data_IF_417554586249
#
_entry.id   IF_417554586249
#
_cell.length_a   1.000
_cell.length_b   1.000
_cell.length_c   1.000
_cell.angle_alpha   90.00
_cell.angle_beta   90.00
_cell.angle_gamma   90.00
#
_symmetry.space_group_name_H-M   'P 1'
#
loop_
_entity.id
_entity.type
_entity.pdbx_description
1 polymer ?
#
# COMPACT_ATOMS: atom_id res chain seq x y z
N UNK A 1 -16.98 -14.15 -14.78
CA UNK A 1 -15.87 -13.20 -14.97
C UNK A 1 -14.82 -13.68 -16.10
N UNK A 2 -14.59 -13.56 -17.31
CA UNK A 2 -13.98 -14.20 -18.34
C UNK A 2 -12.26 -13.33 -18.00
N UNK A 3 -11.98 -14.02 -18.53
CA UNK A 3 -10.23 -13.71 -18.46
C UNK A 3 -9.69 -11.89 -18.46
N UNK A 4 -10.64 -11.65 -19.39
CA UNK A 4 -10.50 -10.00 -19.86
C UNK A 4 -10.67 -9.22 -18.34
N UNK A 5 -12.20 -9.72 -18.33
CA UNK A 5 -12.45 -9.26 -17.13
C UNK A 5 -11.62 -8.84 -15.72
N UNK A 6 -11.58 -10.06 -15.29
CA UNK A 6 -10.26 -10.42 -14.57
C UNK A 6 -8.69 -9.77 -14.63
N UNK A 7 -7.95 -9.34 -15.67
CA UNK A 7 -7.27 -8.72 -15.72
C UNK A 7 -7.54 -7.40 -15.88
N UNK A 8 -8.39 -6.88 -16.09
CA UNK A 8 -9.08 -5.45 -15.95
C UNK A 8 -9.33 -4.82 -14.89
N UNK A 9 -9.65 -6.03 -13.76
CA UNK A 9 -10.10 -5.12 -12.12
C UNK A 9 -8.31 -5.53 -11.52
N UNK A 10 -7.59 -6.40 -12.09
CA UNK A 10 -6.03 -6.59 -11.47
C UNK A 10 -5.31 -5.25 -11.78
N UNK A 11 -5.57 -4.87 -13.77
CA UNK A 11 -4.60 -3.64 -13.91
C UNK A 11 -5.39 -2.36 -13.80
N UNK A 12 -6.56 -1.96 -13.76
CA UNK A 12 -6.77 -0.94 -13.06
C UNK A 12 -6.13 -0.16 -12.08
N UNK A 13 -6.25 1.46 -12.03
CA UNK A 13 -5.62 2.31 -11.01
C UNK A 13 -6.34 1.48 -9.61
N UNK A 14 -5.05 1.21 -8.49
CA UNK A 14 -3.90 1.95 -8.48
C UNK A 14 -2.62 1.36 -9.18
N UNK A 15 -3.21 -0.15 -10.00
CA UNK A 15 -1.84 -0.72 -10.22
C UNK A 15 -1.27 0.18 -10.96
N UNK A 16 -0.11 0.00 -11.06
CA UNK A 16 1.02 1.02 -11.86
C UNK A 16 1.96 -0.07 -12.88
N UNK A 17 2.39 -1.61 -12.41
CA UNK A 17 3.26 -2.20 -13.39
C UNK A 17 2.41 -3.63 -12.87
N UNK A 18 2.75 -4.52 -14.18
CA UNK A 18 2.25 -6.11 -14.04
C UNK A 18 3.62 -6.38 -14.59
N UNK A 19 4.36 -7.47 -13.98
CA UNK A 19 5.67 -8.24 -14.51
C UNK A 19 5.62 -9.93 -14.61
N UNK A 20 4.78 -10.42 -15.39
CA UNK A 20 4.51 -9.73 -16.75
C UNK A 20 3.16 -9.76 -17.02
N UNK A 21 2.51 -8.64 -18.23
CA UNK A 21 1.28 -9.18 -18.01
C UNK A 21 0.73 -10.71 -18.89
N UNK A 22 1.57 -10.93 -19.58
CA UNK A 22 1.29 -12.62 -20.22
C UNK A 22 1.62 -13.45 -19.11
N UNK A 23 2.25 -13.30 -18.59
CA UNK A 23 2.01 -14.22 -17.65
C UNK A 23 1.18 -14.16 -16.56
N UNK A 24 0.09 -12.94 -16.23
CA UNK A 24 -0.75 -13.11 -15.49
C UNK A 24 -1.98 -13.53 -16.34
N UNK A 25 -1.89 -13.04 -17.62
CA UNK A 25 -3.27 -13.70 -18.34
C UNK A 25 -3.06 -15.10 -18.47
N UNK A 26 -2.26 -15.72 -18.47
CA UNK A 26 -1.75 -17.20 -18.97
C UNK A 26 -2.19 -18.16 -17.43
N UNK A 27 -1.73 -16.89 -15.86
CA UNK A 27 -2.46 -17.33 -15.01
C UNK A 27 -3.61 -17.52 -14.60
N UNK A 28 -4.38 -16.44 -15.12
CA UNK A 28 -5.96 -16.59 -15.18
C UNK A 28 -6.58 -17.54 -15.78
N UNK A 29 -6.03 -18.04 -17.19
CA UNK A 29 -6.54 -18.97 -17.83
C UNK A 29 -6.31 -20.39 -17.27
N UNK A 30 -5.29 -20.56 -16.49
CA UNK A 30 -4.95 -22.24 -16.01
C UNK A 30 -4.83 -22.22 -14.96
N UNK A 31 -5.13 -21.30 -13.84
CA UNK A 31 -5.18 -21.67 -12.69
C UNK A 31 -6.75 -20.79 -12.10
N UNK A 32 -7.63 -21.53 -11.50
CA UNK A 32 -9.07 -21.29 -11.37
C UNK A 32 -8.84 -20.53 -9.47
N UNK A 33 -7.97 -20.24 -8.86
CA UNK A 33 -7.52 -20.48 -7.58
C UNK A 33 -6.42 -19.42 -7.31
N UNK A 34 -5.71 -18.39 -8.03
CA UNK A 34 -4.56 -18.23 -7.99
C UNK A 34 -4.00 -17.43 -6.52
N UNK A 35 -2.78 -17.73 -5.81
CA UNK A 35 -2.58 -17.16 -4.44
C UNK A 35 -2.29 -15.93 -4.77
N UNK A 36 -2.17 -14.87 -3.91
CA UNK A 36 -2.10 -13.73 -3.80
C UNK A 36 -1.37 -13.21 -2.66
N UNK A 37 -0.41 -12.53 -2.20
CA UNK A 37 -0.28 -11.98 -0.89
C UNK A 37 0.14 -10.39 -1.19
N UNK A 38 0.04 -9.66 -0.21
CA UNK A 38 0.92 -8.23 0.45
C UNK A 38 1.39 -8.43 1.46
N UNK A 39 2.59 -8.28 1.80
CA UNK A 39 3.26 -8.03 2.95
C UNK A 39 3.45 -6.74 3.43
N UNK A 40 3.16 -6.85 4.43
CA UNK A 40 2.90 -5.17 5.59
C UNK A 40 3.81 -5.43 6.70
N UNK A 41 4.70 -4.38 6.74
CA UNK A 41 5.63 -4.23 7.83
C UNK A 41 4.36 -3.10 9.26
N UNK A 42 4.35 -3.13 10.23
CA UNK A 42 3.19 -3.10 11.00
C UNK A 42 4.18 -1.85 11.73
N UNK A 43 3.88 -0.59 11.43
CA UNK A 43 5.39 0.17 11.81
C UNK A 43 4.21 1.51 11.87
N UNK A 44 3.34 1.59 12.45
CA UNK A 44 2.40 2.75 13.20
C UNK A 44 0.78 2.62 12.88
N UNK A 45 0.23 4.02 13.20
CA UNK A 45 -0.95 4.22 12.70
C UNK A 45 -1.16 3.78 11.04
N UNK A 46 -2.76 3.18 10.50
CA UNK A 46 -3.04 2.85 9.04
C UNK A 46 -3.49 4.24 8.45
N UNK A 47 -3.16 4.06 7.37
CA UNK A 47 -3.81 5.72 6.32
C UNK A 47 -4.17 5.55 5.13
N UNK A 48 -4.25 6.05 4.46
CA UNK A 48 -5.63 6.02 2.88
C UNK A 48 -4.87 5.04 2.19
N UNK A 49 -3.39 5.21 2.33
CA UNK A 49 -2.85 4.66 1.13
C UNK A 49 -2.60 3.19 1.90
N UNK A 50 -1.99 3.05 3.24
CA UNK A 50 -1.96 1.25 3.96
C UNK A 50 -2.72 0.71 3.50
N UNK A 51 -4.21 1.40 4.49
CA UNK A 51 -5.48 0.44 4.24
C UNK A 51 -6.52 0.58 3.38
N UNK A 52 -6.91 1.90 3.09
CA UNK A 52 -7.86 2.00 2.32
C UNK A 52 -7.81 1.78 0.43
N UNK A 53 -6.43 2.25 0.06
CA UNK A 53 -5.95 2.08 -1.29
C UNK A 53 -6.02 0.43 -1.84
N UNK A 54 -4.78 0.39 -0.66
CA UNK A 54 -4.25 -1.06 -0.47
C UNK A 54 -5.35 -2.41 -0.52
N UNK A 55 -6.46 -2.40 0.41
CA UNK A 55 -7.78 -3.02 0.74
C UNK A 55 -8.70 -2.80 -0.75
N UNK A 56 -8.59 -1.62 -1.19
CA UNK A 56 -9.67 -1.81 -2.49
C UNK A 56 -9.16 -2.83 -3.56
N UNK A 57 -7.70 -2.62 -3.59
CA UNK A 57 -6.87 -3.18 -4.53
C UNK A 57 -7.27 -4.98 -4.24
N UNK A 58 -6.86 -5.19 -2.66
CA UNK A 58 -6.94 -6.51 -2.34
C UNK A 58 -8.51 -7.02 -3.16
N UNK A 59 -9.37 -6.07 -2.72
CA UNK A 59 -11.03 -6.31 -3.09
C UNK A 59 -11.21 -6.71 -4.74
N UNK A 60 -10.46 -6.09 -5.09
CA UNK A 60 -10.80 -6.53 -7.07
C UNK A 60 -9.77 -7.50 -7.24
N UNK A 61 -8.45 -8.07 -6.40
CA UNK A 61 -7.91 -9.65 -7.01
C UNK A 61 -8.97 -10.34 -6.25
N UNK A 62 -10.02 -10.54 -4.92
CA UNK A 62 -10.90 -11.13 -4.64
C UNK A 62 -12.31 -11.37 -5.60
N UNK A 63 -12.79 -10.20 -6.52
CA UNK A 63 -13.39 -10.05 -7.06
C UNK A 63 -13.06 -11.30 -8.73
N UNK A 64 -12.06 -11.14 -8.88
CA UNK A 64 -11.04 -11.60 -9.82
C UNK A 64 -11.02 -13.20 -9.57
N UNK A 65 -11.67 -13.28 -8.37
CA UNK A 65 -11.42 -14.80 -7.98
C UNK A 65 -10.00 -15.55 -7.21
N UNK A 66 -9.36 -14.65 -6.96
CA UNK A 66 -7.50 -14.67 -6.63
C UNK A 66 -8.26 -15.32 -5.22
N UNK A 67 -7.14 -15.71 -4.23
CA UNK A 67 -7.12 -16.67 -2.91
C UNK A 67 -6.07 -15.26 -2.18
N UNK A 68 -6.60 -14.32 -1.78
CA UNK A 68 -5.78 -13.19 -1.27
C UNK A 68 -5.38 -13.16 0.30
N UNK A 69 -4.14 -12.61 0.32
CA UNK A 69 -3.85 -12.91 2.13
C UNK A 69 -3.28 -11.69 2.16
N UNK A 70 -3.08 -10.88 3.24
CA UNK A 70 -2.33 -10.31 4.19
C UNK A 70 -1.42 -10.96 4.99
N UNK A 71 -0.13 -10.41 4.51
CA UNK A 71 0.91 -10.70 5.21
C UNK A 71 1.28 -10.18 6.40
N UNK A 72 1.14 -9.62 7.71
CA UNK A 72 1.40 -9.18 8.91
C UNK A 72 2.85 -9.14 9.43
N UNK A 73 4.13 -8.65 8.76
CA UNK A 73 5.52 -9.22 9.30
C UNK A 73 6.37 -8.54 10.34
N UNK A 74 5.38 -9.24 11.01
CA UNK A 74 5.70 -9.11 12.66
C UNK A 74 7.30 -8.88 13.40
N UNK A 75 7.85 -10.05 12.39
CA UNK A 75 9.67 -10.16 12.46
C UNK A 75 10.22 -8.90 11.89
N UNK A 76 9.44 -8.69 10.84
CA UNK A 76 10.07 -7.88 9.81
C UNK A 76 10.27 -6.22 10.70
N UNK A 77 9.34 -6.13 11.13
CA UNK A 77 8.90 -4.79 12.05
C UNK A 77 9.86 -5.17 13.52
N UNK A 78 10.37 -5.94 13.87
CA UNK A 78 10.83 -5.76 14.97
C UNK A 78 12.81 -5.81 14.33
N UNK A 79 12.96 -6.42 13.35
CA UNK A 79 13.79 -5.77 12.61
C UNK A 79 14.53 -4.80 11.85
N UNK A 80 13.16 -4.00 11.68
CA UNK A 80 13.45 -2.65 11.43
C UNK A 80 13.37 -1.66 12.25
N UNK A 81 13.25 -2.30 13.84
CA UNK A 81 12.66 -1.33 14.80
C UNK A 81 11.72 -0.36 15.15
N UNK A 82 10.74 -1.28 14.16
CA UNK A 82 9.39 -0.41 14.49
C UNK A 82 8.81 -0.53 15.42
N UNK A 83 8.23 0.53 16.19
CA UNK A 83 7.36 0.52 17.50
C UNK A 83 8.19 0.27 18.46
N UNK A 84 9.61 1.09 18.44
CA UNK A 84 10.63 0.82 19.03
C UNK A 84 11.22 -0.21 19.37
N UNK A 85 11.01 -1.37 18.88
CA UNK A 85 11.13 -2.54 18.42
C UNK A 85 10.69 -3.39 19.65
N UNK A 86 9.55 -3.10 20.61
CA UNK A 86 9.14 -3.54 21.81
C UNK A 86 7.78 -4.75 21.51
N UNK A 87 8.15 -6.16 21.33
CA UNK A 87 6.96 -7.23 20.79
C UNK A 87 5.98 -7.19 21.12
N UNK A 88 5.79 -6.62 22.52
CA UNK A 88 4.16 -7.04 23.01
C UNK A 88 3.35 -5.77 22.56
N UNK A 89 3.96 -4.68 21.85
CA UNK A 89 3.45 -3.79 21.32
C UNK A 89 3.17 -3.85 19.73
N UNK A 90 4.42 -4.76 19.18
CA UNK A 90 4.08 -4.87 17.63
C UNK A 90 2.89 -6.00 17.73
N UNK A 91 2.92 -6.78 18.62
CA UNK A 91 1.82 -7.72 18.81
C UNK A 91 0.34 -7.30 19.07
N UNK A 92 0.44 -6.32 19.78
CA UNK A 92 -1.00 -5.51 19.79
C UNK A 92 -1.41 -4.94 18.43
N UNK A 93 -0.56 -3.93 17.93
CA UNK A 93 -0.91 -3.08 16.69
C UNK A 93 -0.80 -4.31 15.67
N UNK A 94 -0.63 -5.72 15.64
CA UNK A 94 -0.45 -6.87 14.61
C UNK A 94 -2.00 -6.95 14.40
N UNK A 95 -2.71 -7.17 15.74
CA UNK A 95 -4.57 -7.63 15.77
C UNK A 95 -5.06 -6.55 15.45
N UNK A 96 -4.32 -4.91 15.93
CA UNK A 96 -5.22 -3.98 15.19
C UNK A 96 -5.53 -3.62 13.55
N UNK A 97 -3.99 -4.50 13.21
CA UNK A 97 -3.75 -4.51 11.59
C UNK A 97 -5.17 -5.56 10.87
N UNK A 98 -5.32 -6.50 11.54
CA UNK A 98 -6.06 -8.06 11.15
C UNK A 98 -7.26 -7.64 11.27
N UNK A 99 -7.83 -7.02 12.19
CA UNK A 99 -9.06 -6.38 12.45
C UNK A 99 -9.97 -5.53 10.97
N UNK A 100 -8.65 -4.32 11.15
CA UNK A 100 -8.76 -2.95 10.26
C UNK A 100 -8.74 -4.02 8.70
N UNK A 101 -7.58 -5.12 7.92
CA UNK A 101 -7.76 -5.57 7.27
C UNK A 101 -9.10 -6.22 6.99
N UNK A 102 -9.74 -7.08 7.89
CA UNK A 102 -10.90 -7.75 7.68
C UNK A 102 -11.94 -7.21 7.85
N UNK A 103 -11.94 -5.80 8.05
CA UNK A 103 -13.14 -5.10 7.89
C UNK A 103 -13.17 -4.20 6.91
N UNK A 104 -12.38 -4.16 5.80
CA UNK A 104 -12.30 -3.30 4.56
C UNK A 104 -12.43 -4.58 3.44
N UNK A 105 -11.78 -5.58 3.84
CA UNK A 105 -11.61 -6.74 3.44
C UNK A 105 -11.88 -8.32 3.30
N UNK A 106 -13.62 -8.46 3.71
CA UNK A 106 -14.28 -9.27 4.72
C UNK A 106 -13.54 -10.75 4.30
N UNK A 107 -12.82 -11.06 3.29
CA UNK A 107 -12.96 -12.17 2.50
C UNK A 107 -11.35 -12.33 2.80
N UNK A 108 -10.26 -11.56 2.91
CA UNK A 108 -8.64 -11.68 3.03
C UNK A 108 -8.53 -12.98 4.25
N UNK A 109 -7.26 -13.81 3.68
CA UNK A 109 -6.63 -13.93 4.85
C UNK A 109 -5.77 -13.17 5.41
N UNK A 110 -5.64 -13.32 6.91
CA UNK A 110 -4.59 -12.67 7.66
C UNK A 110 -3.60 -14.13 8.06
N UNK A 111 -1.99 -13.75 7.66
CA UNK A 111 -0.90 -14.63 8.62
C UNK A 111 -0.25 -13.63 9.05
N UNK A 112 0.33 -13.71 10.19
CA UNK A 112 1.51 -13.30 10.78
C UNK A 112 2.77 -14.29 10.58
N UNK A 113 4.12 -13.61 10.22
CA UNK A 113 5.51 -13.89 9.95
C UNK A 113 5.57 -15.13 10.98
N UNK A 114 5.53 -14.75 12.58
CA UNK A 114 5.61 -15.27 13.33
C UNK A 114 4.88 -16.92 13.06
N UNK A 115 3.54 -16.83 12.66
CA UNK A 115 3.17 -18.15 12.83
C UNK A 115 3.61 -18.60 11.24
N UNK A 116 4.11 -18.43 10.48
CA UNK A 116 4.42 -19.21 9.25
C UNK A 116 5.95 -19.70 9.76
N UNK A 117 6.71 -18.85 10.86
CA UNK A 117 8.21 -19.94 10.61
C UNK A 117 7.78 -20.58 11.76
N UNK A 118 6.78 -20.17 12.65
CA UNK A 118 6.92 -21.59 13.35
C UNK A 118 5.67 -23.45 12.97
N UNK A 119 5.28 -22.81 11.87
CA UNK A 119 4.75 -23.66 11.06
C UNK A 119 5.57 -24.67 10.04
N UNK A 120 6.53 -23.95 9.43
CA UNK A 120 6.64 -24.22 8.18
C UNK A 120 8.88 -25.16 8.93
N UNK A 121 8.48 -25.82 9.51
CA UNK A 121 10.02 -26.53 9.66
C UNK A 121 11.32 -26.36 8.47
N UNK A 122 10.94 -25.84 7.46
CA UNK A 122 12.31 -25.89 6.43
C UNK A 122 12.46 -24.66 6.21
N UNK A 123 11.78 -23.90 6.70
CA UNK A 123 12.22 -22.84 6.78
C UNK A 123 13.46 -21.68 6.83
N UNK A 124 13.63 -21.76 7.76
CA UNK A 124 15.34 -21.92 8.07
C UNK A 124 16.00 -22.80 6.93
N UNK A 125 15.92 -23.61 7.07
CA UNK A 125 16.92 -24.23 5.62
C UNK A 125 16.58 -23.33 4.22
N UNK A 126 15.63 -23.39 3.71
CA UNK A 126 15.05 -22.65 2.67
C UNK A 126 15.77 -21.04 2.73
N UNK A 127 15.94 -20.35 3.77
CA UNK A 127 16.42 -19.45 4.04
C UNK A 127 18.11 -19.38 3.80
N UNK A 128 18.99 -20.41 5.00
CA UNK A 128 20.41 -20.45 4.39
C UNK A 128 20.41 -20.36 2.89
N UNK A 129 19.60 -21.58 2.25
CA UNK A 129 19.79 -21.68 0.62
C UNK A 129 19.49 -20.50 0.10
N UNK A 130 18.56 -19.73 0.15
CA UNK A 130 18.13 -18.42 -0.30
C UNK A 130 19.72 -17.43 0.01
N UNK A 131 20.04 -16.96 0.87
CA UNK A 131 21.46 -16.17 1.24
C UNK A 131 22.51 -16.54 0.59
N UNK A 132 22.80 -18.11 0.14
CA UNK A 132 24.07 -18.35 -0.78
C UNK A 132 23.88 -18.43 -2.16
N UNK A 133 22.76 -17.14 -2.62
CA UNK A 133 22.65 -16.66 -3.92
C UNK A 133 22.41 -15.02 -3.93
N UNK A 134 22.42 -14.63 -2.34
CA UNK A 134 22.71 -12.83 -2.32
C UNK A 134 24.60 -12.45 -1.83
N UNK A 135 24.91 -11.72 -2.64
CA UNK A 135 26.22 -11.15 -1.60
C UNK A 135 25.99 -9.74 -1.14
N UNK A 136 26.77 -9.88 -0.12
CA UNK A 136 26.92 -8.35 0.64
C UNK A 136 26.40 -7.26 0.09
N UNK A 137 27.02 -7.15 -0.65
CA UNK A 137 26.92 -5.57 -1.37
C UNK A 137 25.43 -5.56 -2.18
N UNK A 138 25.09 -6.90 -2.56
CA UNK A 138 23.45 -7.08 -3.38
C UNK A 138 22.29 -6.63 -2.12
N UNK A 139 22.37 -7.21 -0.63
CA UNK A 139 22.06 -7.22 0.32
C UNK A 139 21.93 -5.68 0.53
N UNK A 140 23.10 -5.03 1.01
CA UNK A 140 23.26 -3.69 1.06
C UNK A 140 21.70 -2.60 0.00
N UNK A 141 22.04 -2.90 -1.53
CA UNK A 141 21.52 -2.23 -1.72
C UNK A 141 20.31 -2.47 -1.87
N UNK A 142 19.62 -3.59 -1.76
CA UNK A 142 18.31 -4.14 -1.13
C UNK A 142 17.13 -3.08 0.07
N UNK A 143 18.60 -2.88 1.04
CA UNK A 143 17.83 -2.15 1.94
C UNK A 143 16.75 -1.13 1.76
N UNK A 144 16.79 -0.36 0.74
CA UNK A 144 15.96 0.44 -0.01
C UNK A 144 14.94 0.22 0.44
N UNK A 145 14.22 -1.25 0.39
CA UNK A 145 12.95 -1.15 0.48
C UNK A 145 12.42 -1.30 2.07
N UNK A 146 13.07 -1.28 3.41
CA UNK A 146 12.59 -0.66 4.39
C UNK A 146 12.84 0.08 4.98
N UNK A 147 12.55 1.65 3.51
CA UNK A 147 12.58 3.11 3.96
C UNK A 147 13.85 3.32 4.36
N UNK A 148 15.18 2.49 4.38
CA UNK A 148 16.60 2.78 4.35
C UNK A 148 17.57 3.27 3.71
N UNK A 149 18.48 4.08 3.98
CA UNK A 149 19.44 4.69 2.79
C UNK A 149 20.72 3.03 2.92
N UNK A 150 21.15 3.17 1.83
CA UNK A 150 22.36 2.30 1.98
C UNK A 150 23.54 2.88 2.21
N UNK A 151 23.49 4.17 3.17
CA UNK A 151 24.69 4.60 3.82
C UNK A 151 24.31 4.97 5.28
N UNK A 152 23.36 4.32 5.70
CA UNK A 152 23.33 4.71 6.97
C UNK A 152 24.24 4.08 7.79
N UNK A 153 24.54 4.75 8.97
CA UNK A 153 26.00 4.53 9.74
C UNK A 153 25.74 2.76 10.97
N UNK A 154 24.27 2.97 10.34
CA UNK A 154 24.00 2.11 12.22
C UNK A 154 22.58 0.75 11.12
N UNK A 155 23.77 0.12 10.37
CA UNK A 155 23.05 -1.44 10.35
C UNK A 155 23.54 -2.55 10.86
N UNK A 156 22.77 -3.16 11.78
CA UNK A 156 23.13 -4.41 12.42
C UNK A 156 22.86 -5.46 11.45
N UNK A 157 23.31 -6.73 12.00
CA UNK A 157 23.15 -7.76 11.27
C UNK A 157 22.01 -8.11 11.22
N UNK A 158 20.90 -8.04 11.88
CA UNK A 158 19.47 -8.49 11.62
C UNK A 158 19.05 -7.87 10.35
N UNK A 159 19.13 -6.73 10.18
CA UNK A 159 18.78 -5.59 9.17
C UNK A 159 19.53 -6.29 7.97
N UNK A 160 20.22 -6.99 8.19
CA UNK A 160 20.54 -7.93 6.52
C UNK A 160 19.96 -8.72 6.38
N UNK A 161 19.27 -9.67 6.89
CA UNK A 161 17.68 -10.84 7.37
C UNK A 161 16.97 -10.42 6.59
N UNK A 162 16.68 -9.44 6.31
CA UNK A 162 15.37 -8.99 6.22
C UNK A 162 14.89 -8.66 5.08
N UNK A 163 16.05 -7.99 3.74
CA UNK A 163 15.42 -8.72 2.41
C UNK A 163 15.62 -10.22 2.04
N UNK A 164 16.59 -11.53 2.31
CA UNK A 164 16.18 -12.45 2.30
C UNK A 164 15.02 -13.45 2.78
N UNK A 165 14.55 -12.94 4.00
CA UNK A 165 13.48 -13.48 4.39
C UNK A 165 12.47 -13.04 4.13
N UNK A 166 12.03 -11.54 3.27
CA UNK A 166 10.92 -11.50 2.67
C UNK A 166 10.59 -12.24 1.30
N UNK A 167 12.01 -12.47 0.46
CA UNK A 167 11.69 -13.71 -0.25
C UNK A 167 11.40 -15.21 -0.06
N UNK A 168 12.43 -15.46 1.38
CA UNK A 168 11.25 -16.55 1.46
C UNK A 168 10.57 -17.00 1.90
N UNK A 169 9.66 -15.70 2.88
CA UNK A 169 8.15 -15.64 2.79
C UNK A 169 7.24 -16.28 1.85
N UNK A 170 7.65 -15.38 0.40
CA UNK A 170 6.99 -15.99 -1.07
C UNK A 170 6.77 -17.15 -1.07
N UNK A 171 8.19 -17.31 -1.00
CA UNK A 171 8.46 -19.18 -1.25
C UNK A 171 7.54 -20.37 -0.72
N UNK A 172 7.63 -19.62 0.97
CA UNK A 172 6.95 -20.42 1.85
C UNK A 172 5.53 -20.43 1.30
N UNK A 173 4.83 -19.40 1.48
CA UNK A 173 3.36 -18.96 0.87
C UNK A 173 2.69 -19.76 0.07
N UNK A 174 3.39 -20.30 -0.85
CA UNK A 174 3.42 -20.83 -2.32
C UNK A 174 2.97 -19.84 -3.43
N UNK A 175 2.83 -18.79 -3.85
CA UNK A 175 2.46 -17.74 -3.95
C UNK A 175 2.74 -18.00 -5.85
N UNK A 176 1.58 -17.28 -6.13
CA UNK A 176 1.45 -17.03 -7.47
C UNK A 176 1.53 -15.68 -8.27
N UNK A 177 0.79 -14.74 -6.68
CA UNK A 177 0.99 -13.16 -7.40
C UNK A 177 1.54 -12.76 -6.31
N UNK A 178 2.62 -11.67 -6.19
CA UNK A 178 3.19 -10.88 -5.40
C UNK A 178 3.10 -9.42 -5.77
N UNK A 179 1.89 -8.68 -4.63
CA UNK A 179 1.88 -7.47 -4.87
C UNK A 179 2.11 -6.67 -3.94
N UNK A 180 2.22 -5.55 -4.26
CA UNK A 180 3.03 -4.02 -3.21
C UNK A 180 3.50 -2.98 -3.83
N UNK A 181 3.35 -1.87 -3.24
CA UNK A 181 4.05 -0.40 -3.57
C UNK A 181 5.07 -0.65 -4.70
N UNK A 182 5.02 0.07 -5.10
CA UNK A 182 6.55 0.40 -6.09
C UNK A 182 7.67 0.58 -5.56
N UNK A 183 7.54 0.67 -3.80
CA UNK A 183 8.78 0.94 -2.75
C UNK A 183 9.89 -0.51 -3.31
N UNK A 184 8.45 -1.50 -3.34
CA UNK A 184 9.12 -3.26 -3.15
C UNK A 184 9.59 -3.66 -4.53
N UNK A 185 9.13 -2.77 -5.16
CA UNK A 185 9.68 -3.46 -6.79
C UNK A 185 11.23 -4.31 -6.70
N UNK A 186 12.73 -3.71 -6.35
CA UNK A 186 13.49 -4.29 -6.30
C UNK A 186 13.33 -5.80 -5.11
N UNK A 187 12.59 -5.99 -4.66
CA UNK A 187 12.91 -7.54 -4.08
C UNK A 187 12.17 -8.34 -4.58
N UNK A 188 11.09 -7.58 -5.58
CA UNK A 188 10.22 -8.60 -6.50
C UNK A 188 10.73 -8.96 -7.58
N UNK A 189 11.83 -7.93 -8.01
CA UNK A 189 12.94 -8.67 -9.26
C UNK A 189 13.85 -9.55 -8.72
N UNK A 190 14.22 -9.21 -7.55
CA UNK A 190 15.65 -10.38 -7.04
C UNK A 190 14.90 -11.50 -7.01
N UNK A 191 13.27 -11.84 -6.29
CA UNK A 191 13.16 -13.05 -6.66
C UNK A 191 12.64 -13.66 -7.78
N UNK A 192 12.36 -12.83 -9.26
CA UNK A 192 12.41 -13.13 -10.52
C UNK A 192 13.58 -13.46 -10.51
N UNK A 193 14.81 -13.67 -10.39
CA UNK A 193 16.28 -13.54 -10.73
C UNK A 193 16.58 -14.82 -10.30
N UNK A 194 16.06 -14.98 -9.01
CA UNK A 194 16.79 -16.09 -7.71
C UNK A 194 15.95 -17.09 -7.85
N UNK A 195 14.72 -17.14 -7.80
CA UNK A 195 14.04 -18.20 -7.48
C UNK A 195 14.17 -19.59 -8.58
N UNK A 196 14.33 -19.55 -10.24
CA UNK A 196 14.18 -20.18 -11.15
C UNK A 196 15.75 -20.80 -10.90
N UNK A 197 16.66 -20.05 -10.38
CA UNK A 197 18.25 -20.73 -10.21
C UNK A 197 18.19 -21.99 -8.73
N UNK A 198 16.74 -21.50 -8.12
CA UNK A 198 16.97 -22.40 -7.07
C UNK A 198 15.46 -23.47 -7.43
N UNK A 199 15.29 -23.82 -8.46
CA UNK A 199 14.02 -24.30 -9.14
C UNK A 199 12.64 -23.95 -8.04
N UNK A 200 12.36 -22.67 -7.57
CA UNK A 200 11.01 -22.55 -6.95
C UNK A 200 10.32 -21.57 -8.35
N UNK A 201 9.00 -21.78 -7.76
CA UNK A 201 7.96 -21.08 -8.11
C UNK A 201 8.18 -19.46 -8.23
N UNK A 202 8.38 -19.08 -9.70
CA UNK A 202 8.51 -17.25 -9.97
C UNK A 202 6.54 -16.75 -9.86
N UNK A 203 6.54 -15.94 -9.03
CA UNK A 203 5.19 -14.84 -8.83
C UNK A 203 5.36 -14.05 -9.69
N UNK A 204 3.98 -13.90 -10.19
CA UNK A 204 3.90 -12.41 -10.50
C UNK A 204 3.55 -11.45 -10.04
N UNK A 205 4.51 -10.48 -10.56
CA UNK A 205 4.80 -9.28 -9.33
C UNK A 205 3.93 -7.80 -10.01
N UNK A 206 2.90 -7.53 -8.98
CA UNK A 206 1.95 -6.55 -9.24
C UNK A 206 2.41 -5.24 -7.93
N UNK A 207 2.72 -4.19 -9.15
CA UNK A 207 2.89 -2.99 -8.04
C UNK A 207 1.90 -1.74 -8.31
N UNK A 208 1.54 -1.42 -7.06
CA UNK A 208 0.30 -0.41 -6.88
C UNK A 208 1.26 0.87 -6.53
N UNK A 209 0.76 2.04 -7.40
CA UNK A 209 1.18 3.39 -6.59
C UNK A 209 1.17 3.71 -5.50
N UNK A 210 2.20 4.66 -5.01
CA UNK A 210 1.97 4.96 -3.79
C UNK A 210 1.72 6.30 -3.65
N UNK A 211 0.43 6.36 -2.87
CA UNK A 211 -0.39 8.07 -2.44
C UNK A 211 0.71 8.61 -1.74
N UNK A 212 0.84 10.22 -2.69
CA UNK A 212 1.45 11.26 -2.30
C UNK A 212 0.95 12.02 -1.02
N UNK A 213 2.22 12.25 -0.31
CA UNK A 213 1.96 13.06 0.94
C UNK A 213 1.15 14.36 0.80
N UNK A 214 0.09 14.97 1.67
CA UNK A 214 -0.56 16.09 1.34
C UNK A 214 0.33 17.53 1.22
N UNK A 215 1.29 17.24 1.51
CA UNK A 215 2.91 18.66 1.00
C UNK A 215 2.55 18.87 -0.32
N UNK A 216 3.36 20.19 -0.59
CA UNK A 216 3.79 20.42 -1.98
C UNK A 216 4.89 19.42 -2.27
N UNK A 217 5.03 18.87 -3.32
CA UNK A 217 5.99 17.67 -4.07
C UNK A 217 7.17 18.88 -3.96
N UNK A 218 8.38 18.21 -3.21
CA UNK A 218 9.24 19.03 -2.77
C UNK A 218 10.21 18.38 -4.64
N UNK A 219 11.60 19.31 -4.83
CA UNK A 219 12.05 19.14 -6.10
C UNK A 219 13.16 17.81 -5.17
N UNK A 220 12.70 16.76 -5.50
CA UNK A 220 14.02 15.74 -5.13
C UNK A 220 14.66 15.34 -6.14
N UNK A 221 16.16 16.12 -5.93
CA UNK A 221 17.17 15.21 -6.60
C UNK A 221 17.70 13.71 -5.67
N UNK A 222 17.57 12.73 -6.43
CA UNK A 222 18.18 11.34 -6.00
C UNK A 222 17.18 10.73 -5.05
N UNK A 223 16.11 10.33 -4.49
CA UNK A 223 15.40 9.43 -4.98
C UNK A 223 14.10 9.69 -4.92
N UNK A 224 13.69 8.88 -6.03
CA UNK A 224 12.42 8.79 -6.68
C UNK A 224 11.01 8.33 -6.13
N UNK A 225 11.19 8.37 -4.49
CA UNK A 225 10.54 8.22 -3.72
C UNK A 225 9.93 9.85 -3.10
N UNK A 226 8.74 10.31 -3.91
CA UNK A 226 8.31 11.53 -3.80
C UNK A 226 7.23 11.15 -2.52
N UNK A 227 7.52 11.73 -1.55
CA UNK A 227 6.94 12.06 -0.04
C UNK A 227 5.68 11.34 -0.08
N UNK A 228 5.87 10.40 0.12
CA UNK A 228 4.46 9.55 0.27
C UNK A 228 4.25 9.59 1.61
N UNK A 229 2.59 9.49 2.14
CA UNK A 229 1.87 9.74 3.31
C UNK A 229 2.65 8.57 3.95
N UNK A 230 2.97 9.05 5.07
CA UNK A 230 4.34 8.46 6.31
C UNK A 230 3.15 8.30 7.40
N UNK A 231 3.40 6.93 8.32
CA UNK A 231 2.92 6.50 9.65
C UNK A 231 3.45 7.60 10.17
N UNK A 232 4.47 7.96 10.50
CA UNK A 232 5.27 8.54 11.34
C UNK A 232 5.08 10.01 11.59
N UNK A 233 4.52 10.39 10.12
CA UNK A 233 4.24 12.07 9.92
C UNK A 233 2.69 12.37 10.00
N UNK A 234 2.18 12.49 10.86
CA UNK A 234 0.57 13.30 11.03
C UNK A 234 -0.03 13.85 10.42
N UNK A 235 1.06 14.78 9.73
CA UNK A 235 0.21 16.12 8.98
C UNK A 235 0.40 15.61 7.36
N UNK A 236 1.31 14.54 6.75
CA UNK A 236 1.65 14.09 5.77
C UNK A 236 0.40 13.42 4.96
N UNK A 237 -1.16 12.84 5.88
CA UNK A 237 -1.81 11.88 5.46
C UNK A 237 -3.02 11.65 5.96
N UNK A 238 -4.26 11.31 5.19
CA UNK A 238 -5.84 11.08 6.33
C UNK A 238 -4.98 9.64 6.59
N UNK A 239 -5.52 9.42 8.00
CA UNK A 239 -5.69 8.22 8.83
C UNK A 239 -6.89 7.73 8.97
N UNK A 240 -7.26 6.64 9.12
CA UNK A 240 -8.60 5.85 9.43
C UNK A 240 -9.42 6.22 10.72
N UNK A 241 -8.36 6.77 12.02
CA UNK A 241 -8.95 7.76 12.96
C UNK A 241 -8.92 8.65 12.86
N UNK A 242 -8.69 9.62 11.75
CA UNK A 242 -8.93 11.06 11.63
C UNK A 242 -10.69 11.23 11.86
N UNK A 243 -10.98 12.31 12.65
CA UNK A 243 -12.09 12.80 12.64
C UNK A 243 -12.85 13.54 11.18
N UNK A 244 -13.70 13.36 11.51
CA UNK A 244 -14.17 14.72 9.76
C UNK A 244 -13.74 15.65 10.20
N UNK A 245 -13.52 16.81 11.34
CA UNK A 245 -13.07 17.93 11.26
C UNK A 245 -11.27 18.05 11.21
N UNK A 246 -10.84 16.86 11.35
CA UNK A 246 -9.48 16.51 11.73
C UNK A 246 -9.02 16.08 9.72
N UNK A 247 -10.08 15.46 8.93
CA UNK A 247 -9.93 15.25 7.56
C UNK A 247 -10.30 16.55 6.70
N UNK A 248 -10.97 17.03 7.23
CA UNK A 248 -11.45 18.32 6.38
C UNK A 248 -10.17 19.49 6.47
N UNK A 249 -9.91 19.88 7.95
CA UNK A 249 -8.81 20.31 8.46
C UNK A 249 -7.50 20.08 7.65
N UNK A 250 -7.07 18.86 7.07
CA UNK A 250 -6.03 17.97 6.84
C UNK A 250 -6.25 18.65 4.89
N UNK A 251 -7.37 18.05 4.45
CA UNK A 251 -7.50 18.43 3.19
C UNK A 251 -7.30 20.02 2.81
N UNK A 252 -8.35 20.70 3.48
CA UNK A 252 -7.85 21.85 3.38
C UNK A 252 -6.37 22.93 3.51
N UNK A 253 -5.98 22.45 3.84
CA UNK A 253 -4.28 22.79 4.02
C UNK A 253 -3.22 21.67 3.03
N UNK A 254 -3.96 20.79 2.68
CA UNK A 254 -3.00 20.51 1.34
C UNK A 254 -2.72 20.88 0.24
N UNK A 255 -1.23 20.74 -0.29
CA UNK A 255 -1.10 21.52 -1.58
C UNK A 255 -2.05 21.04 -2.76
N UNK A 256 -2.16 22.00 -3.32
CA UNK A 256 -3.14 21.73 -4.54
C UNK A 256 -2.53 23.01 -5.44
N UNK A 257 -1.80 23.36 -5.93
CA UNK A 257 -1.87 24.66 -7.11
C UNK A 257 -2.61 24.33 -8.07
N UNK A 258 -3.73 25.83 -8.28
CA UNK A 258 -4.81 25.48 -9.43
C UNK A 258 -4.09 25.34 -11.34
N UNK A 259 -4.08 24.60 -11.80
CA UNK A 259 -3.68 24.21 -13.12
C UNK A 259 -2.90 23.11 -12.86
N UNK A 260 -2.05 22.98 -11.74
CA UNK A 260 -1.28 22.12 -11.86
C UNK A 260 -1.72 20.49 -11.27
N UNK A 261 -1.18 19.35 -12.15
CA UNK A 261 -1.93 18.27 -12.13
C UNK A 261 -0.54 17.50 -11.89
N UNK A 262 0.55 17.63 -12.36
CA UNK A 262 1.38 16.58 -11.70
C UNK A 262 1.60 16.50 -10.61
N UNK A 263 1.54 15.20 -9.79
CA UNK A 263 2.26 15.27 -8.25
C UNK A 263 1.12 15.59 -7.27
N UNK A 264 0.29 16.13 -7.88
CA UNK A 264 -0.92 17.04 -7.02
C UNK A 264 -2.04 15.74 -6.20
N UNK A 265 -1.73 16.12 -5.03
CA UNK A 265 -2.30 14.88 -4.00
C UNK A 265 -3.54 15.08 -4.22
N UNK A 266 -4.50 15.70 -3.90
CA UNK A 266 -5.56 15.41 -4.43
C UNK A 266 -6.11 14.73 -5.62
N UNK A 267 -5.91 15.27 -6.69
CA UNK A 267 -6.19 14.75 -7.80
C UNK A 267 -5.51 13.31 -8.07
N UNK A 268 -4.59 12.51 -7.26
CA UNK A 268 -4.14 11.05 -6.85
C UNK A 268 -4.97 10.56 -5.93
N UNK A 269 -5.69 11.21 -4.69
CA UNK A 269 -6.58 10.69 -4.30
C UNK A 269 -7.99 10.62 -4.92
N UNK A 270 -8.50 11.50 -5.10
CA UNK A 270 -9.53 11.36 -6.71
C UNK A 270 -9.34 10.55 -7.47
N UNK A 271 -8.42 9.90 -8.14
CA UNK A 271 -8.14 9.05 -8.89
C UNK A 271 -7.69 7.62 -8.24
N UNK A 272 -7.12 7.44 -7.43
CA UNK A 272 -6.72 6.42 -6.81
C UNK A 272 -7.68 5.80 -5.83
N UNK A 273 -8.26 6.66 -5.39
CA UNK A 273 -9.63 6.35 -4.23
C UNK A 273 -10.85 6.60 -4.21
N UNK A 274 -11.15 7.62 -4.91
CA UNK A 274 -12.57 8.19 -5.03
C UNK A 274 -12.81 7.53 -6.28
N UNK A 275 -12.55 8.11 -7.40
CA UNK A 275 -12.89 6.96 -8.47
C UNK A 275 -12.77 5.31 -8.84
N UNK A 276 -12.10 4.66 -7.60
CA UNK A 276 -12.23 3.56 -7.43
C UNK A 276 -13.47 2.87 -6.56
N UNK A 277 -14.28 3.72 -5.74
CA UNK A 277 -15.49 3.23 -5.16
C UNK A 277 -16.53 3.89 -5.63
N UNK A 278 -16.45 5.33 -6.20
CA UNK A 278 -17.44 5.68 -6.91
C UNK A 278 -17.78 6.08 -7.97
N UNK A 279 -18.97 5.40 -8.86
CA UNK A 279 -19.22 5.59 -10.41
C UNK A 279 -19.53 7.61 -10.86
N UNK A 280 -19.07 7.97 -9.90
CA UNK A 280 -19.59 9.42 -10.27
C UNK A 280 -19.31 10.05 -9.23
N UNK A 281 -18.42 11.34 -9.60
CA UNK A 281 -18.03 12.53 -8.51
C UNK A 281 -18.72 13.92 -8.48
N UNK A 282 -19.71 14.10 -7.72
CA UNK A 282 -20.68 15.27 -8.20
C UNK A 282 -19.55 16.55 -6.76
N UNK A 283 -19.06 17.41 -7.90
CA UNK A 283 -18.92 18.44 -7.30
C UNK A 283 -19.61 19.78 -6.88
N UNK A 284 -20.00 20.06 -5.88
CA UNK A 284 -21.17 21.23 -5.25
C UNK A 284 -20.34 22.28 -5.50
N UNK A 285 -20.79 23.08 -6.44
CA UNK A 285 -20.29 24.94 -5.82
C UNK A 285 -21.87 25.61 -6.62
N UNK A 286 -21.12 27.02 -5.79
CA UNK A 286 -22.34 28.27 -6.69
C UNK A 286 -22.33 28.35 -8.41
N UNK A 287 -23.61 28.25 -7.84
CA UNK A 287 -24.14 29.05 -9.81
C UNK A 287 -23.40 30.42 -10.09
N UNK A 288 -22.59 31.29 -9.70
CA UNK A 288 -22.09 31.85 -9.93
C UNK A 288 -20.56 31.60 -10.47
N UNK A 289 -20.30 30.41 -10.21
CA UNK A 289 -18.66 29.69 -10.44
C UNK A 289 -19.46 28.44 -11.37
N UNK A 290 -20.54 28.98 -12.34
CA UNK A 290 -20.81 27.64 -13.30
C UNK A 290 -21.47 26.49 -12.42
N UNK A 291 -22.15 26.70 -11.43
CA UNK A 291 -23.13 25.48 -10.89
C UNK A 291 -22.20 24.06 -10.73
N UNK A 292 -23.18 22.86 -10.17
CA UNK A 292 -22.87 22.22 -9.98
C UNK A 292 -22.32 21.17 -11.09
N UNK A 293 -20.92 20.49 -11.21
CA UNK A 293 -20.61 19.45 -12.13
C UNK A 293 -20.26 18.01 -11.70
N UNK A 294 -20.97 16.98 -12.59
CA UNK A 294 -20.08 15.33 -12.15
C UNK A 294 -19.42 14.83 -13.35
N UNK A 295 -18.36 14.05 -12.80
CA UNK A 295 -17.61 13.37 -13.56
C UNK A 295 -17.76 12.34 -13.01
N UNK A 296 -17.33 11.47 -14.24
CA UNK A 296 -17.43 9.67 -14.51
C UNK A 296 -16.44 9.21 -14.61
N UNK A 297 -15.24 9.81 -14.41
CA UNK A 297 -13.44 9.58 -14.30
C UNK A 297 -12.66 10.71 -14.07
N UNK A 298 -11.31 10.30 -13.58
CA UNK A 298 -10.63 10.66 -13.55
C UNK A 298 -9.97 12.10 -14.57
N UNK A 299 -9.67 10.81 -15.91
CA UNK A 299 -9.31 12.40 -16.65
C UNK A 299 -10.19 13.70 -17.55
N UNK A 300 -11.76 13.26 -17.15
CA UNK A 300 -12.07 14.56 -17.32
C UNK A 300 -11.86 15.68 -16.10
N UNK A 301 -11.84 15.37 -14.99
CA UNK A 301 -11.51 16.06 -13.70
C UNK A 301 -10.39 16.23 -13.57
N UNK A 302 -9.40 16.23 -13.97
CA UNK A 302 -7.97 16.26 -14.46
C UNK A 302 -7.43 17.51 -15.46
N UNK A 303 -8.30 16.89 -16.48
CA UNK A 303 -8.28 18.36 -17.58
C UNK A 303 -9.23 19.43 -17.29
N UNK A 304 -10.16 19.51 -16.66
CA UNK A 304 -10.77 20.69 -16.23
C UNK A 304 -9.92 21.45 -14.95
N UNK A 305 -9.19 20.44 -14.66
CA UNK A 305 -8.40 21.20 -13.21
C UNK A 305 -7.56 21.74 -13.92
N UNK A 306 -6.63 21.23 -14.64
CA UNK A 306 -6.01 21.67 -15.99
C UNK A 306 -6.22 23.07 -16.39
N UNK A 307 -7.42 23.47 -17.20
CA UNK A 307 -7.91 24.19 -17.73
C UNK A 307 -8.37 25.26 -16.65
N UNK A 308 -8.53 25.42 -15.59
CA UNK A 308 -8.65 26.38 -14.46
C UNK A 308 -10.26 26.27 -14.86
N UNK A 309 -11.12 25.52 -15.42
CA UNK A 309 -12.39 25.38 -14.63
C UNK A 309 -13.39 24.49 -13.50
N UNK A 310 -11.98 23.82 -13.04
CA UNK A 310 -12.51 23.48 -11.26
C UNK A 310 -11.40 23.84 -10.94
N UNK A 311 -11.88 25.01 -9.85
CA UNK A 311 -10.95 25.69 -8.80
C UNK A 311 -10.61 24.80 -7.57
N UNK A 312 -9.30 25.05 -6.85
CA UNK A 312 -8.89 23.94 -6.12
C UNK A 312 -9.73 24.29 -4.56
N UNK A 313 -10.41 24.93 -4.54
CA UNK A 313 -11.36 25.00 -3.14
C UNK A 313 -12.14 24.29 -3.21
N UNK A 314 -13.09 23.73 -4.54
CA UNK A 314 -14.11 23.29 -4.52
C UNK A 314 -13.94 21.69 -5.43
N UNK A 315 -12.18 21.38 -5.31
CA UNK A 315 -11.63 19.98 -5.42
C UNK A 315 -11.74 19.80 -4.08
N UNK A 316 -10.72 20.90 -3.08
CA UNK A 316 -10.40 20.25 -1.95
C UNK A 316 -11.81 20.01 -0.80
N UNK A 317 -12.87 20.65 -1.14
CA UNK A 317 -14.12 20.45 -0.45
C UNK A 317 -14.69 18.81 -0.81
N UNK A 318 -14.31 18.52 -1.90
CA UNK A 318 -15.12 17.79 -2.72
C UNK A 318 -14.53 16.40 -2.07
N UNK A 319 -12.85 16.30 -2.40
CA UNK A 319 -12.11 15.28 -1.72
C UNK A 319 -12.50 15.09 -0.85
N UNK A 320 -12.38 15.75 0.51
CA UNK A 320 -13.08 15.95 1.54
C UNK A 320 -14.31 15.22 2.15
N UNK A 321 -15.59 15.56 1.44
CA UNK A 321 -16.79 15.10 1.51
C UNK A 321 -16.66 13.57 1.60
N UNK A 322 -15.94 13.09 0.38
CA UNK A 322 -16.10 11.89 -0.39
C UNK A 322 -15.08 10.79 0.68
N UNK A 323 -13.82 11.90 1.45
CA UNK A 323 -13.28 11.03 1.80
C UNK A 323 -13.55 10.58 3.34
N UNK A 324 -14.70 11.47 4.19
CA UNK A 324 -15.42 11.46 5.25
C UNK A 324 -16.50 10.05 5.30
N UNK A 325 -16.82 9.96 3.88
CA UNK A 325 -17.68 8.50 3.28
C UNK A 325 -16.91 7.67 3.43
N UNK A 326 -15.89 7.76 3.01
CA UNK A 326 -15.25 6.32 3.24
C UNK A 326 -14.49 6.04 4.75
N UNK A 327 -14.13 7.08 5.03
CA UNK A 327 -13.36 6.54 6.27
C UNK A 327 -14.04 6.44 7.76
N UNK A 328 -14.97 7.55 7.85
CA UNK A 328 -16.03 7.34 8.91
C UNK A 328 -16.64 6.20 9.41
N UNK A 329 -16.84 5.23 8.22
CA UNK A 329 -17.82 4.11 9.11
C UNK A 329 -16.77 2.63 9.06
N UNK A 330 -15.05 2.92 8.65
CA UNK A 330 -14.47 2.38 9.17
C UNK A 330 -13.76 2.64 10.29
N UNK A 331 -13.89 4.03 10.87
CA UNK A 331 -13.37 4.51 12.29
C UNK A 331 -14.53 4.21 13.25
N UNK A 332 -15.41 4.11 12.82
CA UNK A 332 -16.62 3.72 13.66
C UNK A 332 -16.79 1.96 14.26
N UNK A 333 -16.07 1.50 13.23
CA UNK A 333 -16.11 -0.19 13.61
C UNK A 333 -14.57 -1.09 14.10
N UNK A 334 -13.82 0.20 13.79
CA UNK A 334 -12.54 -0.15 13.93
C UNK A 334 -11.80 0.23 15.59
N UNK A 335 -11.83 -0.62 16.81
CA UNK A 335 -11.44 0.04 18.04
C UNK A 335 -10.04 -0.19 18.08
N UNK A 336 -9.68 1.07 18.51
CA UNK A 336 -8.35 1.51 18.79
C UNK A 336 -8.60 2.27 20.11
N UNK A 337 -8.34 1.53 21.05
CA UNK A 337 -8.33 2.07 22.49
C UNK A 337 -7.29 3.30 22.80
N UNK A 338 -7.47 3.85 23.80
CA UNK A 338 -6.49 5.03 24.57
C UNK A 338 -4.98 4.45 24.21
N UNK A 339 -4.97 3.04 24.95
CA UNK A 339 -3.50 2.96 25.45
C UNK A 339 -2.52 2.37 24.36
N UNK A 340 -3.38 1.69 23.21
CA UNK A 340 -2.58 1.20 21.75
C UNK A 340 -2.15 2.50 21.20
N UNK A 341 -3.27 3.22 21.14
CA UNK A 341 -2.74 4.94 20.57
C UNK A 341 -2.09 5.34 21.01
N UNK A 342 -2.06 5.24 22.21
CA UNK A 342 -0.43 6.31 23.03
C UNK A 342 0.65 5.55 22.69
N UNK A 343 0.90 4.12 22.78
CA UNK A 343 2.08 3.37 22.36
C UNK A 343 2.30 3.53 21.24
N UNK A 344 1.02 3.38 19.74
CA UNK A 344 1.79 3.60 18.47
C UNK A 344 2.19 5.51 18.41
N UNK A 345 1.72 5.90 19.00
CA UNK A 345 2.18 7.49 18.76
C UNK A 345 3.44 7.79 19.40
N UNK A 346 3.96 6.82 20.55
CA UNK A 346 5.47 7.62 21.56
C UNK A 346 6.18 6.68 20.21
N UNK A 347 6.19 5.72 19.92
CA UNK A 347 7.25 5.13 18.75
C UNK A 347 7.15 5.53 17.38
N UNK A 348 6.33 6.57 17.21
CA UNK A 348 6.00 6.84 15.97
C UNK A 348 7.13 8.33 15.67
#
# INVERSE_FOLDING_TARGET
MDVTEKFDLIAKPPTEEIVTKDELIELLKTNSKPKHYIGLEISGFLHLGSLISTGFKINDFIKAGIDCTVFLADWHTLINDKLGGDWETISKVSKYYADAFKLVCPRVKIVLGSELYDSKKEYWFEFIKFTKHMSLARTMRTLTIMGRTENEEKIDLAKLLYPPMQAVDIHSLDLDIVHAGMDQRKIHMLVREIFPKMKWKVPIAVHHKLLPGLSEPSDYTDSKILGKMSKSDSKSGIFVHDTDKEISTKIKKAWCEEGHVENNPLLEISKHVLFHEFNEILVERPEKFGGNVTYTNSSTLESDFLQKKLHPSDLKQTVSNYLIKIVSPIREKLTLNEELFQAIKKSA
#
